data_IF_794273246297
#
_entry.id   IF_794273246297
#
_cell.length_a   1.000
_cell.length_b   1.000
_cell.length_c   1.000
_cell.angle_alpha   90.00
_cell.angle_beta   90.00
_cell.angle_gamma   90.00
#
_symmetry.space_group_name_H-M   'P 1'
#
loop_
_entity.id
_entity.type
_entity.pdbx_description
1 polymer ?
#
# COMPACT_ATOMS: atom_id res chain seq x y z
N UNK A 1 4.07 -3.11 23.71
CA UNK A 1 5.42 -2.95 22.62
C UNK A 1 5.64 -1.39 21.99
N UNK A 2 6.86 -0.84 21.95
CA UNK A 2 6.52 0.57 21.29
C UNK A 2 7.00 -0.05 19.70
N UNK A 3 6.62 -0.10 18.89
CA UNK A 3 6.94 -0.28 17.72
C UNK A 3 7.12 0.39 16.31
N UNK A 4 8.74 0.63 15.98
CA UNK A 4 8.43 1.52 14.90
C UNK A 4 9.44 0.87 14.07
N UNK A 5 9.70 2.00 12.86
CA UNK A 5 10.68 1.27 11.41
C UNK A 5 12.15 2.39 11.30
N UNK A 6 13.31 1.77 11.04
CA UNK A 6 14.22 2.36 11.13
C UNK A 6 14.86 2.12 9.72
N UNK A 7 14.24 2.30 8.87
CA UNK A 7 14.33 2.00 7.23
C UNK A 7 13.69 3.51 6.73
N UNK A 8 13.63 3.84 5.65
CA UNK A 8 13.17 4.83 5.01
C UNK A 8 12.72 5.31 3.78
N UNK A 9 12.12 5.67 2.75
CA UNK A 9 11.82 5.84 1.82
C UNK A 9 13.23 6.07 0.58
N UNK A 10 13.09 6.31 -0.45
CA UNK A 10 14.64 7.24 -1.19
C UNK A 10 14.80 8.57 -0.96
N UNK A 11 16.23 8.71 -0.92
CA UNK A 11 17.09 9.97 -0.81
C UNK A 11 16.65 11.17 -2.36
N UNK A 12 15.56 9.98 -3.54
CA UNK A 12 16.07 11.07 -4.11
C UNK A 12 15.40 12.45 -4.21
N UNK A 13 14.52 12.44 -3.21
CA UNK A 13 13.86 14.16 -3.39
C UNK A 13 14.11 14.98 -2.22
N UNK A 14 15.49 14.69 -1.70
CA UNK A 14 16.26 15.47 -1.10
C UNK A 14 17.59 15.86 -1.42
N UNK A 15 17.54 17.38 -1.41
CA UNK A 15 18.55 18.38 -1.75
C UNK A 15 19.62 18.87 -1.21
N UNK A 16 19.15 18.73 0.07
CA UNK A 16 20.43 18.66 1.68
C UNK A 16 20.71 17.77 1.43
N UNK A 17 22.15 17.04 2.75
CA UNK A 17 22.56 16.12 3.27
C UNK A 17 21.92 15.02 4.02
N UNK A 18 21.40 14.56 3.50
CA UNK A 18 19.37 13.90 3.99
C UNK A 18 20.37 12.92 4.91
N UNK A 19 21.15 12.14 5.04
CA UNK A 19 21.59 11.35 6.18
C UNK A 19 21.59 11.77 7.54
N UNK A 20 22.26 13.14 7.76
CA UNK A 20 22.24 13.30 8.66
C UNK A 20 21.17 14.64 9.43
N UNK A 21 21.28 14.75 10.73
CA UNK A 21 20.24 15.47 11.76
C UNK A 21 20.61 17.05 11.77
N UNK A 22 20.05 17.87 10.79
CA UNK A 22 20.28 19.68 10.71
C UNK A 22 19.38 20.26 11.33
N UNK A 23 19.74 20.78 12.67
CA UNK A 23 18.96 21.96 13.17
C UNK A 23 18.93 22.78 12.02
N UNK A 24 17.56 23.38 12.39
CA UNK A 24 17.47 24.78 11.65
C UNK A 24 16.00 25.29 12.00
N UNK A 25 15.49 26.37 11.11
CA UNK A 25 14.04 27.03 11.66
C UNK A 25 13.08 26.94 10.35
N UNK A 26 11.93 26.05 10.49
CA UNK A 26 10.42 25.99 9.60
C UNK A 26 9.29 26.56 9.92
N UNK A 27 8.74 27.69 9.28
CA UNK A 27 8.04 27.95 10.30
C UNK A 27 7.61 29.27 11.46
N UNK A 28 9.08 29.24 11.64
CA UNK A 28 9.66 30.46 12.35
C UNK A 28 9.91 29.35 13.62
N UNK A 29 9.66 28.40 13.81
CA UNK A 29 9.94 27.20 14.49
C UNK A 29 11.43 26.17 14.69
N UNK A 30 11.99 25.80 15.68
CA UNK A 30 13.33 25.37 15.57
C UNK A 30 12.51 23.37 15.23
N UNK A 31 13.48 23.19 14.00
CA UNK A 31 13.49 22.26 13.43
C UNK A 31 14.62 20.93 12.76
N UNK A 32 14.02 19.57 13.23
CA UNK A 32 15.39 19.35 12.20
C UNK A 32 15.32 18.35 11.07
N UNK A 33 15.79 18.82 10.16
CA UNK A 33 15.63 18.43 9.08
C UNK A 33 16.65 16.89 8.81
N UNK A 34 16.33 16.19 7.97
CA UNK A 34 16.86 15.06 7.37
C UNK A 34 15.74 13.87 7.31
N UNK A 35 16.39 13.30 6.43
CA UNK A 35 15.51 11.55 6.02
C UNK A 35 15.27 10.82 7.13
N UNK A 36 14.33 10.49 7.56
CA UNK A 36 13.83 9.40 8.71
C UNK A 36 13.49 10.20 9.89
N UNK A 37 13.87 11.38 10.12
CA UNK A 37 13.75 12.14 11.44
C UNK A 37 12.40 12.82 11.77
N UNK A 38 11.37 13.01 10.55
CA UNK A 38 9.61 12.75 10.97
C UNK A 38 9.29 11.22 11.08
N UNK A 39 9.51 10.65 9.71
CA UNK A 39 8.98 8.89 9.39
C UNK A 39 9.99 8.57 9.73
N UNK A 40 10.99 7.52 10.91
CA UNK A 40 9.90 7.89 12.33
C UNK A 40 11.06 7.98 13.11
N UNK A 41 12.28 7.78 12.59
CA UNK A 41 13.45 7.84 13.73
C UNK A 41 13.60 8.82 14.66
N UNK A 42 12.97 9.65 14.64
CA UNK A 42 12.43 10.86 15.70
C UNK A 42 11.56 9.98 17.14
N UNK A 43 10.50 9.29 16.46
CA UNK A 43 9.83 8.40 17.16
C UNK A 43 10.29 7.40 17.91
N UNK A 44 10.86 6.75 17.25
CA UNK A 44 11.99 5.84 18.06
C UNK A 44 12.66 6.37 19.42
N UNK A 45 13.64 7.54 18.73
CA UNK A 45 14.47 8.09 19.83
C UNK A 45 13.89 8.52 20.85
N UNK A 46 12.53 9.24 20.99
CA UNK A 46 11.90 9.74 21.87
C UNK A 46 11.18 8.28 22.88
N UNK A 47 10.85 7.37 22.30
CA UNK A 47 10.86 6.38 23.35
C UNK A 47 11.77 5.88 23.84
N UNK A 48 12.83 5.09 23.36
CA UNK A 48 14.43 5.10 23.56
C UNK A 48 14.31 5.97 24.99
N UNK A 49 14.64 7.91 24.80
CA UNK A 49 14.26 8.70 25.54
C UNK A 49 13.90 8.58 26.87
N UNK A 50 12.69 7.98 26.72
CA UNK A 50 11.75 8.05 27.65
C UNK A 50 12.08 7.02 28.54
N UNK A 51 12.27 5.53 28.50
CA UNK A 51 12.45 4.56 28.34
C UNK A 51 14.00 4.48 29.42
N UNK A 52 14.67 5.28 28.98
CA UNK A 52 16.27 5.85 29.95
C UNK A 52 15.97 6.77 30.80
N UNK A 53 15.15 7.43 30.69
CA UNK A 53 14.53 8.43 32.11
C UNK A 53 13.78 7.96 32.84
N UNK A 54 13.16 7.08 32.35
CA UNK A 54 12.16 5.98 33.22
C UNK A 54 12.95 5.28 34.04
N UNK A 55 13.94 4.78 34.19
CA UNK A 55 15.20 3.38 34.06
C UNK A 55 15.62 4.69 35.38
N UNK A 56 15.80 5.77 35.17
CA UNK A 56 17.20 6.66 35.91
C UNK A 56 15.95 7.10 36.96
N UNK A 57 15.05 7.56 36.70
CA UNK A 57 14.28 7.82 37.97
C UNK A 57 13.66 6.46 38.58
N UNK A 58 14.61 5.67 38.71
CA UNK A 58 14.28 4.34 39.78
C UNK A 58 12.61 3.98 39.54
N UNK A 59 11.81 3.94 38.52
CA UNK A 59 10.36 3.93 38.22
C UNK A 59 10.86 2.18 37.81
N UNK A 60 9.56 1.52 37.41
CA UNK A 60 10.04 0.27 36.99
C UNK A 60 8.72 -0.10 36.71
N UNK A 61 8.36 -0.37 35.60
CA UNK A 61 7.14 -0.58 34.76
C UNK A 61 6.27 -1.90 35.75
N UNK A 62 5.16 -2.09 35.38
CA UNK A 62 4.48 -2.88 36.18
C UNK A 62 4.43 -4.30 35.57
N UNK A 63 5.02 -4.06 34.34
CA UNK A 63 4.98 -5.18 33.17
C UNK A 63 6.44 -5.05 32.18
N UNK A 64 6.26 -5.74 31.02
CA UNK A 64 7.25 -5.68 30.22
C UNK A 64 6.93 -4.67 29.30
N UNK A 65 7.98 -4.05 29.01
CA UNK A 65 8.55 -2.75 27.95
C UNK A 65 9.45 -3.04 27.10
N UNK A 66 8.97 -3.78 25.65
CA UNK A 66 10.43 -3.43 24.93
C UNK A 66 10.11 -2.56 23.69
N UNK A 67 11.01 -2.32 23.06
CA UNK A 67 11.21 -1.50 21.48
C UNK A 67 11.16 -2.22 20.48
N UNK A 68 10.36 -2.63 19.47
CA UNK A 68 10.50 -3.44 18.35
C UNK A 68 11.27 -2.25 17.35
N UNK A 69 12.56 -1.60 16.81
CA UNK A 69 12.80 -1.34 16.09
C UNK A 69 13.15 -2.31 14.59
N UNK A 70 12.04 -2.24 14.45
CA UNK A 70 12.41 -3.40 12.48
C UNK A 70 12.86 -2.66 11.38
N UNK A 71 12.55 -3.35 10.33
CA UNK A 71 13.30 -2.91 9.12
C UNK A 71 12.12 -2.78 8.23
N UNK A 72 12.19 -2.29 6.96
CA UNK A 72 11.21 -2.16 5.79
C UNK A 72 10.31 -2.57 6.14
N UNK A 73 9.41 -1.25 6.70
CA UNK A 73 8.58 -1.23 6.70
C UNK A 73 7.68 -0.30 5.76
N UNK A 74 8.34 0.76 4.90
CA UNK A 74 8.62 1.50 3.89
C UNK A 74 8.41 0.56 2.52
N UNK A 75 8.22 -0.53 2.29
CA UNK A 75 8.08 -1.25 1.38
C UNK A 75 7.17 -2.51 1.58
N UNK A 76 7.78 -3.82 2.74
CA UNK A 76 6.87 -5.38 2.42
C UNK A 76 6.80 -5.48 4.21
N UNK A 77 7.14 -4.49 5.24
CA UNK A 77 6.97 -4.69 6.64
C UNK A 77 7.29 -5.77 7.02
N UNK A 78 8.83 -6.87 6.45
CA UNK A 78 8.73 -7.65 6.78
C UNK A 78 9.73 -7.91 8.16
N UNK A 79 9.97 -6.88 8.79
CA UNK A 79 10.82 -6.91 10.27
C UNK A 79 9.38 -7.44 11.19
N UNK A 80 8.65 -6.32 10.61
CA UNK A 80 7.19 -6.77 11.83
C UNK A 80 6.38 -7.95 11.42
N UNK A 81 6.57 -8.83 10.36
CA UNK A 81 6.33 -9.99 10.39
C UNK A 81 6.68 -11.15 10.97
N UNK A 82 8.61 -10.62 10.73
CA UNK A 82 9.69 -11.85 11.02
C UNK A 82 9.24 -11.37 13.35
N UNK A 83 9.18 -10.22 13.70
CA UNK A 83 8.71 -10.49 14.72
C UNK A 83 7.13 -10.87 15.45
N UNK A 84 6.23 -10.83 14.59
CA UNK A 84 5.26 -11.51 14.68
C UNK A 84 5.64 -12.99 14.51
N UNK A 85 5.84 -13.75 13.97
CA UNK A 85 6.62 -15.36 13.28
C UNK A 85 7.18 -15.89 14.79
N UNK A 86 8.19 -15.16 15.07
CA UNK A 86 8.97 -15.47 15.95
C UNK A 86 8.12 -15.70 17.96
N UNK A 87 7.12 -14.74 17.66
CA UNK A 87 6.18 -15.22 18.32
C UNK A 87 5.97 -13.80 20.10
N UNK A 88 6.73 -12.57 19.16
CA UNK A 88 7.03 -11.22 20.20
C UNK A 88 5.36 -10.89 20.26
N UNK A 89 4.23 -10.90 21.65
CA UNK A 89 3.67 -10.40 21.82
C UNK A 89 3.48 -9.59 23.17
N UNK A 90 2.42 -8.55 22.81
CA UNK A 90 2.22 -7.10 24.13
C UNK A 90 0.98 -7.10 23.69
N UNK A 91 0.20 -6.95 25.15
CA UNK A 91 -0.88 -6.45 25.30
C UNK A 91 -1.63 -5.17 24.86
N UNK A 92 -0.34 -4.73 23.73
CA UNK A 92 -0.66 -3.03 23.22
C UNK A 92 0.56 -2.87 22.44
N UNK A 93 0.26 -1.86 21.14
CA UNK A 93 1.41 -1.79 20.52
C UNK A 93 1.03 -0.07 20.51
N UNK A 94 2.12 0.97 20.56
CA UNK A 94 2.01 2.15 20.24
C UNK A 94 3.46 2.55 19.30
N UNK A 95 2.48 3.30 17.80
CA UNK A 95 3.11 3.09 17.33
C UNK A 95 3.72 5.01 17.06
N UNK A 96 4.50 5.57 16.77
CA UNK A 96 4.94 7.30 16.58
C UNK A 96 5.03 8.01 15.58
N UNK A 97 3.98 7.38 15.03
CA UNK A 97 3.63 7.63 13.17
C UNK A 97 3.58 9.28 13.39
N UNK A 98 3.68 10.04 12.53
CA UNK A 98 3.38 11.39 11.92
C UNK A 98 2.25 11.88 11.85
N UNK A 99 1.78 11.58 13.43
CA UNK A 99 0.34 12.13 13.20
C UNK A 99 0.33 13.36 13.84
N UNK A 100 1.02 14.55 13.81
CA UNK A 100 0.85 15.73 14.77
C UNK A 100 0.53 15.78 16.03
N UNK A 101 0.44 15.12 16.87
CA UNK A 101 -0.25 14.84 18.42
C UNK A 101 -1.75 14.38 18.49
N UNK A 102 -1.93 13.50 17.02
CA UNK A 102 -3.20 12.98 17.18
C UNK A 102 -3.17 11.74 17.73
N UNK A 103 -4.01 10.85 18.08
CA UNK A 103 -4.07 9.48 18.42
C UNK A 103 -4.93 8.73 17.38
N UNK A 104 -4.04 7.77 16.58
CA UNK A 104 -4.94 6.75 15.21
C UNK A 104 -4.94 5.52 16.15
N UNK A 105 -6.33 5.22 16.75
CA UNK A 105 -6.24 3.53 16.54
C UNK A 105 -6.76 2.90 15.52
N UNK A 106 -6.36 2.85 14.69
CA UNK A 106 -6.92 1.80 13.11
C UNK A 106 -6.70 3.05 11.76
N UNK A 107 -6.50 2.27 10.54
CA UNK A 107 -6.10 2.76 9.68
C UNK A 107 -6.94 1.81 8.64
N UNK A 108 -6.94 2.35 7.24
CA UNK A 108 -7.26 1.34 6.24
C UNK A 108 -5.85 0.83 5.59
N UNK A 109 -6.14 -1.04 5.51
CA UNK A 109 -5.22 -1.33 4.84
C UNK A 109 -5.02 -1.42 3.71
N UNK A 110 -4.26 -1.65 2.95
CA UNK A 110 -3.87 -1.80 1.05
C UNK A 110 -3.62 -2.73 0.12
N UNK A 111 -3.89 -2.66 -1.00
CA UNK A 111 -3.37 -3.84 -1.57
C UNK A 111 -3.20 -3.39 -3.27
N UNK A 112 -2.70 -3.61 -3.92
CA UNK A 112 -2.14 -3.44 -5.24
C UNK A 112 -2.39 -4.60 -6.55
N UNK A 113 -3.32 -4.57 -6.99
CA UNK A 113 -3.68 -5.67 -8.00
C UNK A 113 -3.70 -5.12 -9.79
N UNK A 114 -2.37 -6.21 -10.69
CA UNK A 114 -2.26 -5.84 -11.41
C UNK A 114 -3.55 -6.56 -12.22
N UNK A 115 -3.82 -6.30 -13.47
CA UNK A 115 -4.59 -7.06 -14.26
C UNK A 115 -3.96 -6.63 -15.78
N UNK A 116 -4.11 -7.74 -16.38
CA UNK A 116 -3.87 -7.99 -18.47
C UNK A 116 -4.80 -8.05 -19.05
N UNK A 117 -5.35 -6.95 -19.75
CA UNK A 117 -6.15 -7.08 -20.57
C UNK A 117 -5.78 -7.44 -22.17
N UNK A 118 -6.15 -8.56 -22.52
CA UNK A 118 -5.46 -8.95 -23.72
C UNK A 118 -6.51 -8.85 -25.09
N UNK A 119 -4.80 -8.37 -26.20
CA UNK A 119 -5.77 -8.76 -27.34
C UNK A 119 -5.02 -8.89 -28.56
N UNK A 120 -5.08 -8.65 -30.10
CA UNK A 120 -4.57 -9.15 -30.85
C UNK A 120 -4.29 -8.03 -32.06
N UNK A 121 -2.99 -7.95 -32.42
CA UNK A 121 -2.08 -7.06 -32.92
C UNK A 121 -2.85 -6.90 -34.58
N UNK A 122 -3.02 -6.59 -34.85
CA UNK A 122 -2.99 -5.83 -36.51
C UNK A 122 -3.23 -4.42 -36.74
N UNK A 123 -2.71 -4.76 -38.33
CA UNK A 123 -2.11 -3.01 -38.73
C UNK A 123 -3.68 -2.44 -38.53
N UNK A 124 -3.38 -0.89 -38.13
CA UNK A 124 -4.61 -0.40 -38.58
C UNK A 124 -5.24 -0.10 -39.52
N UNK A 125 -5.28 -0.45 -40.81
CA UNK A 125 -5.57 -0.80 -41.79
C UNK A 125 -7.09 -1.98 -42.41
N UNK A 126 -6.30 -2.93 -41.38
CA UNK A 126 -7.42 -4.45 -41.59
C UNK A 126 -8.27 -4.51 -40.59
N UNK A 127 -9.48 -3.62 -39.89
CA UNK A 127 -10.19 -3.60 -38.44
C UNK A 127 -10.97 -4.98 -38.37
N UNK A 128 -11.06 -5.78 -39.31
CA UNK A 128 -12.24 -6.83 -39.67
C UNK A 128 -12.16 -8.07 -38.24
N UNK A 129 -11.15 -8.14 -37.81
CA UNK A 129 -11.02 -9.20 -36.82
C UNK A 129 -10.01 -8.80 -35.62
N UNK A 130 -9.93 -7.55 -35.41
CA UNK A 130 -9.10 -6.64 -34.04
C UNK A 130 -9.63 -6.77 -33.01
N UNK A 131 -8.51 -7.29 -31.78
CA UNK A 131 -9.43 -7.45 -30.52
C UNK A 131 -8.49 -5.89 -29.84
N UNK A 132 -8.54 -4.98 -29.75
CA UNK A 132 -8.56 -4.15 -29.18
C UNK A 132 -8.03 -4.14 -27.97
N UNK A 133 -7.01 -4.38 -27.07
CA UNK A 133 -6.97 -4.52 -25.42
C UNK A 133 -7.01 -3.15 -25.26
N UNK A 134 -7.11 -1.68 -25.32
CA UNK A 134 -7.00 -0.64 -24.52
C UNK A 134 -8.28 -0.72 -24.52
N UNK A 135 -9.16 -0.29 -25.54
CA UNK A 135 -10.33 -0.22 -26.06
C UNK A 135 -11.23 -1.28 -25.15
N UNK A 136 -10.55 -2.46 -24.22
CA UNK A 136 -11.43 -3.44 -23.81
C UNK A 136 -10.78 -2.98 -22.62
N UNK A 137 -9.59 -2.38 -22.24
CA UNK A 137 -9.77 -1.91 -20.82
C UNK A 137 -10.55 -0.56 -20.37
N UNK A 138 -11.20 0.05 -21.39
CA UNK A 138 -12.18 0.70 -21.04
C UNK A 138 -13.31 0.10 -20.37
N UNK A 139 -13.80 -0.94 -20.59
CA UNK A 139 -14.91 -1.61 -19.70
C UNK A 139 -14.70 -2.16 -18.57
N UNK A 140 -13.55 -2.72 -18.50
CA UNK A 140 -13.12 -2.85 -17.11
C UNK A 140 -13.08 -1.78 -16.05
N UNK A 141 -12.35 -0.87 -16.42
CA UNK A 141 -12.14 0.69 -16.09
C UNK A 141 -13.90 1.09 -15.70
N UNK A 142 -14.77 1.02 -15.96
CA UNK A 142 -16.09 1.10 -16.12
C UNK A 142 -16.93 0.62 -14.82
N UNK A 143 -16.23 -0.99 -15.21
CA UNK A 143 -16.94 -2.22 -14.23
C UNK A 143 -16.25 -1.46 -12.71
N UNK A 144 -14.82 -1.17 -12.32
CA UNK A 144 -14.21 -0.68 -11.43
C UNK A 144 -14.61 0.49 -11.53
N UNK A 145 -15.25 1.43 -11.63
CA UNK A 145 -15.81 2.58 -11.41
C UNK A 145 -17.29 2.33 -10.35
N UNK A 146 -18.21 1.46 -11.05
CA UNK A 146 -19.42 1.29 -10.53
C UNK A 146 -18.93 0.31 -9.21
N UNK A 147 -18.43 -0.47 -9.46
CA UNK A 147 -17.32 -1.72 -8.13
C UNK A 147 -17.11 -1.16 -6.78
N UNK A 148 -16.42 0.68 -7.29
CA UNK A 148 -16.31 1.78 -5.68
C UNK A 148 -17.21 1.94 -5.70
N UNK A 149 -18.66 1.95 -5.84
CA UNK A 149 -19.97 2.29 -5.16
C UNK A 149 -20.38 1.39 -4.39
N UNK A 150 -20.04 -0.08 -4.28
CA UNK A 150 -20.38 -1.13 -3.63
C UNK A 150 -19.31 -1.73 -2.53
N UNK A 151 -17.93 -1.12 -2.71
CA UNK A 151 -17.24 -1.04 -1.65
C UNK A 151 -18.06 -0.96 0.03
N UNK A 152 -17.41 -1.87 1.10
CA UNK A 152 -18.06 -1.40 2.20
C UNK A 152 -17.45 -0.10 2.63
N UNK A 153 -18.39 -0.07 3.91
CA UNK A 153 -18.41 1.49 4.89
C UNK A 153 -18.34 1.00 6.24
N UNK A 154 -17.14 1.09 6.93
CA UNK A 154 -16.55 0.42 7.95
C UNK A 154 -17.16 1.86 8.94
N UNK A 155 -17.53 1.66 10.28
CA UNK A 155 -17.97 2.73 10.85
C UNK A 155 -16.46 3.95 11.46
N UNK A 156 -15.42 3.19 11.58
CA UNK A 156 -14.51 3.78 12.10
C UNK A 156 -13.51 4.56 10.99
N UNK A 157 -13.01 3.31 9.80
CA UNK A 157 -12.43 3.71 8.57
C UNK A 157 -13.26 4.50 7.80
N UNK A 158 -14.64 4.96 7.90
CA UNK A 158 -15.12 5.05 6.47
C UNK A 158 -15.28 3.80 5.32
N UNK A 159 -15.57 4.74 4.41
CA UNK A 159 -15.70 3.90 3.03
C UNK A 159 -14.36 3.53 2.30
N UNK A 160 -14.43 1.97 1.87
CA UNK A 160 -13.13 1.64 1.24
C UNK A 160 -13.09 1.98 -0.46
N UNK A 161 -12.16 2.30 -0.77
CA UNK A 161 -11.61 2.72 -2.22
C UNK A 161 -10.70 2.04 -2.77
N UNK A 162 -11.02 2.32 -4.11
CA UNK A 162 -9.78 1.64 -5.13
C UNK A 162 -9.76 3.36 -5.89
N UNK A 163 -8.32 3.18 -6.35
CA UNK A 163 -8.14 4.04 -7.87
C UNK A 163 -6.91 3.15 -8.57
N UNK A 164 -6.96 3.32 -9.99
CA UNK A 164 -6.09 2.94 -10.70
C UNK A 164 -4.82 3.78 -10.91
N UNK A 165 -3.72 2.89 -10.21
CA UNK A 165 -2.65 4.16 -10.30
C UNK A 165 -1.80 4.15 -11.39
N UNK A 166 -1.61 3.06 -12.38
CA UNK A 166 -0.71 2.51 -13.48
C UNK A 166 -1.87 1.82 -14.81
N UNK A 167 -1.74 2.46 -16.08
CA UNK A 167 -2.35 1.89 -17.40
C UNK A 167 -1.06 1.91 -18.44
N UNK A 168 -1.07 0.89 -18.92
CA UNK A 168 0.27 0.98 -20.00
C UNK A 168 -0.66 -0.52 -20.92
N UNK A 169 -0.49 0.19 -22.14
CA UNK A 169 -0.98 -0.32 -23.63
C UNK A 169 -0.87 0.28 -24.98
N UNK A 170 -0.19 -0.51 -25.49
CA UNK A 170 -0.13 0.27 -26.94
C UNK A 170 1.24 0.41 -27.34
N UNK A 171 2.01 0.06 -28.43
CA UNK A 171 3.33 0.39 -28.85
C UNK A 171 3.93 1.50 -29.84
N UNK A 172 2.70 1.70 -30.87
CA UNK A 172 3.09 3.00 -31.53
C UNK A 172 1.37 2.97 -32.49
N UNK A 173 1.75 4.40 -32.74
CA UNK A 173 -0.15 4.53 -33.10
C UNK A 173 -1.08 3.78 -34.96
N UNK A 174 0.45 3.16 -35.21
CA UNK A 174 -0.46 2.46 -36.58
C UNK A 174 -1.16 1.41 -36.42
N UNK A 175 -0.24 0.23 -35.02
CA UNK A 175 -0.69 -0.62 -34.70
C UNK A 175 -1.69 -1.33 -33.29
N UNK A 176 -2.67 -2.22 -33.82
CA UNK A 176 -4.06 -2.63 -32.49
C UNK A 176 -3.24 -2.86 -31.14
N UNK A 177 -3.40 -2.44 -30.00
CA UNK A 177 -2.42 -2.72 -28.70
C UNK A 177 -2.96 -4.40 -28.68
N UNK A 178 -1.87 -5.32 -28.74
CA UNK A 178 -2.14 -6.74 -27.53
C UNK A 178 -2.18 -6.87 -26.04
N UNK A 179 -2.02 -6.12 -25.94
CA UNK A 179 -1.85 -5.84 -24.06
C UNK A 179 -2.00 -4.57 -23.60
N UNK A 180 -3.38 -4.60 -22.34
CA UNK A 180 -2.85 -3.55 -21.94
C UNK A 180 -2.91 -3.90 -20.05
N UNK A 181 -2.04 -3.66 -19.48
CA UNK A 181 -2.22 -3.38 -18.32
C UNK A 181 -2.34 -2.35 -17.25
N UNK A 182 -3.47 -2.98 -16.34
CA UNK A 182 -4.13 -1.41 -15.41
C UNK A 182 -3.21 -2.40 -13.87
N UNK A 183 -2.86 -1.44 -13.22
CA UNK A 183 -2.80 -1.30 -11.65
C UNK A 183 -3.07 -0.65 -11.28
N UNK A 184 -4.42 -1.39 -10.10
CA UNK A 184 -4.97 -0.79 -9.40
C UNK A 184 -4.84 -1.37 -7.37
N UNK A 185 -5.10 -0.13 -6.78
CA UNK A 185 -4.38 0.15 -5.41
C UNK A 185 -6.14 -0.13 -4.97
N UNK A 186 -6.76 -0.73 -3.78
CA UNK A 186 -7.12 -0.65 -3.09
C UNK A 186 -6.85 -0.27 -1.49
N UNK A 187 -8.00 0.60 -1.26
CA UNK A 187 -7.85 0.53 -0.15
C UNK A 187 -8.71 0.03 1.41
N UNK A 188 -8.53 -0.79 1.89
CA UNK A 188 -9.18 -2.15 2.47
C UNK A 188 -9.87 -1.47 3.84
N UNK A 189 -10.86 -2.51 4.21
CA UNK A 189 -11.54 -2.20 5.56
C UNK A 189 -12.19 -2.96 5.78
N UNK A 190 -12.05 -3.41 7.31
CA UNK A 190 -11.99 -4.60 7.53
C UNK A 190 -12.80 -6.14 7.45
N UNK A 191 -14.13 -5.43 6.78
CA UNK A 191 -15.27 -6.37 6.28
C UNK A 191 -14.66 -6.79 4.47
N UNK A 192 -13.77 -6.41 4.08
CA UNK A 192 -13.18 -7.51 3.46
C UNK A 192 -11.32 -7.79 3.12
N UNK A 193 -11.05 -8.56 2.77
CA UNK A 193 -9.84 -9.45 2.84
C UNK A 193 -9.46 -9.69 1.06
N UNK A 194 -8.11 -9.72 1.06
CA UNK A 194 -7.26 -10.11 -0.14
C UNK A 194 -8.08 -11.06 -1.07
N UNK A 195 -8.22 -11.77 -0.38
CA UNK A 195 -8.99 -12.91 -1.56
C UNK A 195 -10.70 -13.07 -2.05
N UNK A 196 -11.17 -12.25 -0.76
CA UNK A 196 -12.60 -11.35 -1.67
C UNK A 196 -12.39 -10.73 -2.64
N UNK A 197 -11.21 -9.64 -2.90
CA UNK A 197 -11.40 -8.33 -3.50
C UNK A 197 -11.00 -9.33 -5.12
N UNK A 198 -9.71 -9.99 -4.87
CA UNK A 198 -9.24 -10.90 -5.78
C UNK A 198 -10.68 -11.72 -6.21
N UNK A 199 -11.24 -12.32 -5.84
CA UNK A 199 -12.19 -12.78 -5.99
C UNK A 199 -13.43 -12.08 -6.69
N UNK A 200 -13.50 -10.83 -6.42
CA UNK A 200 -14.47 -9.53 -6.62
C UNK A 200 -13.95 -9.22 -8.12
N UNK A 201 -12.67 -8.92 -8.15
CA UNK A 201 -11.92 -8.65 -9.59
C UNK A 201 -12.45 -9.76 -10.64
N UNK A 202 -12.08 -10.99 -10.06
CA UNK A 202 -11.95 -12.02 -11.44
C UNK A 202 -13.40 -12.20 -11.57
N UNK A 203 -14.72 -12.23 -10.73
CA UNK A 203 -15.90 -11.86 -11.03
C UNK A 203 -16.53 -10.76 -12.26
N UNK A 204 -15.83 -9.83 -11.72
CA UNK A 204 -16.15 -8.51 -12.74
C UNK A 204 -15.69 -9.25 -14.30
N UNK A 205 -14.06 -9.08 -14.22
CA UNK A 205 -13.31 -9.82 -15.45
C UNK A 205 -14.49 -11.05 -16.29
N UNK A 206 -14.89 -11.85 -15.60
CA UNK A 206 -15.97 -13.33 -16.60
C UNK A 206 -16.89 -12.26 -16.79
N UNK A 207 -17.65 -11.39 -15.97
CA UNK A 207 -18.64 -11.32 -16.65
C UNK A 207 -18.48 -9.85 -18.05
N UNK A 208 -17.48 -9.44 -18.20
CA UNK A 208 -17.03 -8.33 -19.07
C UNK A 208 -17.11 -9.72 -20.27
N UNK A 209 -16.30 -10.51 -20.29
CA UNK A 209 -16.04 -11.97 -21.03
C UNK A 209 -17.43 -12.60 -21.55
N UNK A 210 -18.69 -12.52 -20.59
CA UNK A 210 -19.75 -12.93 -21.18
C UNK A 210 -20.19 -11.69 -22.27
N UNK A 211 -20.33 -10.67 -21.97
CA UNK A 211 -20.68 -9.69 -22.57
C UNK A 211 -20.28 -9.34 -24.13
N UNK A 212 -18.77 -9.34 -23.99
CA UNK A 212 -18.00 -9.03 -24.81
C UNK A 212 -17.02 -9.83 -25.16
N UNK A 213 -17.63 -10.03 -26.86
CA UNK A 213 -17.00 -10.98 -27.63
C UNK A 213 -15.29 -10.64 -27.68
N UNK A 214 -14.55 -11.77 -27.02
CA UNK A 214 -12.90 -10.97 -27.92
C UNK A 214 -12.40 -10.76 -26.90
N UNK A 215 -13.11 -10.65 -25.53
CA UNK A 215 -12.33 -10.01 -24.80
C UNK A 215 -11.66 -11.01 -23.94
N UNK A 216 -10.27 -11.22 -23.96
CA UNK A 216 -9.61 -11.95 -23.11
C UNK A 216 -8.81 -11.07 -22.20
N UNK A 217 -8.09 -11.93 -20.66
CA UNK A 217 -7.53 -11.37 -20.11
C UNK A 217 -6.89 -12.55 -19.40
N UNK A 218 -5.40 -11.48 -18.84
CA UNK A 218 -4.92 -12.87 -17.45
C UNK A 218 -4.86 -11.92 -16.37
N UNK A 219 -5.55 -12.84 -15.24
CA UNK A 219 -5.22 -12.32 -13.84
C UNK A 219 -3.87 -11.81 -13.50
N UNK A 220 -3.52 -10.85 -13.06
CA UNK A 220 -2.50 -10.75 -12.99
C UNK A 220 -2.00 -11.22 -11.72
N UNK A 221 -1.09 -10.82 -10.99
CA UNK A 221 -0.57 -11.26 -9.78
C UNK A 221 -0.45 -10.25 -8.68
N UNK A 222 -0.97 -10.61 -7.59
CA UNK A 222 -0.98 -9.96 -6.20
C UNK A 222 0.28 -8.64 -6.07
N UNK A 223 0.30 -7.57 -6.11
CA UNK A 223 1.64 -7.04 -6.11
C UNK A 223 2.11 -6.94 -4.67
N UNK A 224 0.79 -7.16 -3.40
CA UNK A 224 0.82 -7.31 -2.68
C UNK A 224 2.30 -8.28 -1.77
N UNK A 225 3.65 -7.83 -1.41
CA UNK A 225 4.31 -8.35 -1.44
C UNK A 225 4.34 -8.74 0.43
N UNK A 226 3.07 -8.71 1.18
CA UNK A 226 3.01 -9.24 2.37
C UNK A 226 1.30 -8.30 2.61
N UNK A 227 0.44 -9.60 2.52
CA UNK A 227 -0.57 -9.98 3.54
C UNK A 227 -1.21 -11.50 3.34
N UNK A 228 0.35 -11.74 2.68
CA UNK A 228 0.20 -13.85 2.75
C UNK A 228 0.36 -14.38 3.95
N UNK A 229 -0.37 -13.59 5.20
CA UNK A 229 -1.03 -14.53 6.56
C UNK A 229 -2.30 -15.08 6.59
N UNK A 230 -1.97 -16.08 5.39
CA UNK A 230 -3.29 -17.13 5.41
C UNK A 230 -3.05 -18.62 5.87
N UNK A 231 -2.78 -18.82 6.97
CA UNK A 231 -3.00 -20.01 7.11
C UNK A 231 -2.28 -20.53 9.03
N UNK A 232 -3.41 -20.89 9.79
CA UNK A 232 -3.53 -21.45 11.06
C UNK A 232 -3.88 -20.47 12.25
#
# INVERSE_FOLDING_TARGET
MFNGHTDTVSLSSYEAEPLYGLFGTKNGKEAIFGRGCLDMKGGLAVWLAALAATKASGRIPRGDVFVAAVSDEEDASQGSQDDIEAGWSADAAVLPGPIHGAILAAHKGFLWVEVDILGVAAHGFDPASVEDAIMFAGSFLQALEKYQSQLPVDDFLGHGSLHCGFITGGEEPSSYPTKCTITVEYRIVPAKTEESILGDISALLKAIAEQKVGFKYAEGDCLCLSCAGDQA
#
